data_IF_302801597147
#
_entry.id   IF_302801597147
#
_cell.length_a   1.000
_cell.length_b   1.000
_cell.length_c   1.000
_cell.angle_alpha   90.00
_cell.angle_beta   90.00
_cell.angle_gamma   90.00
#
_symmetry.space_group_name_H-M   'P 1'
#
loop_
_entity.id
_entity.type
_entity.pdbx_description
1 polymer ?
#
# COMPACT_ATOMS: atom_id res chain seq x y z
N UNK A 1 -9.00 12.98 -10.25
CA UNK A 1 -9.98 11.81 -10.61
C UNK A 1 -10.24 10.65 -10.01
N UNK A 2 -10.98 10.30 -8.71
CA UNK A 2 -10.70 9.38 -8.33
C UNK A 2 -10.50 7.92 -9.00
N UNK A 3 -9.97 7.28 -8.47
CA UNK A 3 -10.12 5.77 -8.80
C UNK A 3 -10.93 4.86 -8.85
N UNK A 4 -11.90 5.20 -7.80
CA UNK A 4 -13.18 4.61 -7.95
C UNK A 4 -13.63 4.68 -9.56
N UNK A 5 -14.22 6.24 -9.67
CA UNK A 5 -14.78 6.60 -11.14
C UNK A 5 -13.88 5.68 -12.24
N UNK A 6 -12.52 5.70 -12.22
CA UNK A 6 -11.82 4.99 -13.02
C UNK A 6 -12.66 3.55 -13.21
N UNK A 7 -12.32 2.79 -12.40
CA UNK A 7 -12.92 1.54 -12.36
C UNK A 7 -14.66 1.33 -12.81
N UNK A 8 -15.51 2.63 -12.23
CA UNK A 8 -16.74 2.06 -13.22
C UNK A 8 -16.59 2.85 -14.17
N UNK A 9 -16.27 3.43 -14.61
CA UNK A 9 -15.75 4.01 -16.39
C UNK A 9 -15.42 2.62 -17.13
N UNK A 10 -13.91 1.99 -16.93
CA UNK A 10 -14.01 0.74 -17.17
C UNK A 10 -14.87 -0.15 -17.24
N UNK A 11 -15.82 -0.74 -16.17
CA UNK A 11 -16.63 -1.94 -16.37
C UNK A 11 -18.10 -0.88 -17.21
N UNK A 12 -18.21 0.12 -17.69
CA UNK A 12 -19.12 1.22 -18.29
C UNK A 12 -20.29 1.12 -17.58
N UNK A 13 -20.05 1.31 -16.14
CA UNK A 13 -21.01 1.62 -15.09
C UNK A 13 -21.40 3.01 -14.75
N UNK A 14 -22.28 3.32 -14.25
CA UNK A 14 -22.47 4.93 -13.39
C UNK A 14 -22.66 3.96 -11.69
N UNK A 15 -22.42 4.69 -10.82
CA UNK A 15 -22.92 4.52 -9.47
C UNK A 15 -24.60 4.09 -9.20
N UNK A 16 -24.96 4.60 -10.34
CA UNK A 16 -26.47 4.53 -9.97
C UNK A 16 -27.18 2.87 -10.68
N UNK A 17 -26.30 2.48 -11.24
CA UNK A 17 -26.50 1.12 -11.81
C UNK A 17 -25.69 0.27 -11.00
N UNK A 18 -24.77 0.31 -9.74
CA UNK A 18 -25.05 -0.21 -8.87
C UNK A 18 -25.95 -1.22 -8.33
N UNK A 19 -25.55 -2.20 -8.00
CA UNK A 19 -26.71 -3.20 -6.91
C UNK A 19 -26.54 -2.22 -5.29
N UNK A 20 -27.65 -2.32 -4.58
CA UNK A 20 -27.36 -2.46 -3.35
C UNK A 20 -26.05 -2.78 -2.51
N UNK A 21 -25.56 -3.55 -2.78
CA UNK A 21 -24.71 -4.06 -1.90
C UNK A 21 -23.12 -3.80 -2.76
N UNK A 22 -22.87 -3.54 -4.17
CA UNK A 22 -22.26 -2.58 -4.78
C UNK A 22 -21.97 -1.46 -4.27
N UNK A 23 -22.82 -1.00 -4.23
CA UNK A 23 -22.89 0.81 -3.95
C UNK A 23 -22.64 0.55 -2.34
N UNK A 24 -22.66 -0.18 -1.43
CA UNK A 24 -22.12 -0.14 -0.11
C UNK A 24 -20.61 0.07 0.02
N UNK A 25 -20.43 -1.14 -1.44
CA UNK A 25 -18.65 -1.48 -1.26
C UNK A 25 -18.02 0.09 -1.62
N UNK A 26 -18.81 0.39 -2.41
CA UNK A 26 -18.56 1.66 -3.16
C UNK A 26 -17.92 2.80 -2.46
N UNK A 27 -18.87 2.78 -1.54
CA UNK A 27 -19.22 4.37 -0.08
C UNK A 27 -18.10 4.08 0.59
N UNK A 28 -17.80 2.66 0.95
CA UNK A 28 -16.80 2.51 1.62
C UNK A 28 -15.66 2.65 1.73
N UNK A 29 -15.15 2.19 -0.09
CA UNK A 29 -13.64 2.62 -0.70
C UNK A 29 -13.81 3.59 -0.95
N UNK A 30 -15.25 4.71 -1.04
CA UNK A 30 -14.66 6.31 -1.48
C UNK A 30 -14.57 6.88 -0.34
N UNK A 31 -15.15 6.50 1.27
CA UNK A 31 -15.14 6.90 2.41
C UNK A 31 -13.29 6.84 2.57
N UNK A 32 -12.85 5.66 2.60
CA UNK A 32 -11.21 5.37 2.92
C UNK A 32 -10.02 6.04 1.71
N UNK A 33 -10.76 5.77 0.71
CA UNK A 33 -9.61 7.17 -0.83
C UNK A 33 -9.82 8.25 -0.85
N UNK A 34 -11.21 8.48 -0.17
CA UNK A 34 -11.12 10.20 -0.42
C UNK A 34 -11.09 10.67 1.09
N UNK A 35 -11.45 10.07 2.27
CA UNK A 35 -11.14 10.54 3.43
C UNK A 35 -9.52 10.78 4.05
N UNK A 36 -8.58 9.48 3.11
CA UNK A 36 -7.57 8.97 3.57
C UNK A 36 -6.89 10.41 4.25
N UNK A 37 -6.39 10.59 5.50
CA UNK A 37 -5.06 11.02 5.92
C UNK A 37 -4.51 11.40 4.60
N UNK A 38 -3.27 12.36 4.90
CA UNK A 38 -2.82 12.78 4.09
C UNK A 38 -1.46 11.76 3.82
N UNK A 39 -1.00 11.30 3.34
CA UNK A 39 0.00 9.81 2.91
C UNK A 39 1.20 10.79 3.53
N UNK A 40 1.26 10.88 5.19
CA UNK A 40 2.42 11.39 5.77
C UNK A 40 3.58 10.17 5.70
N UNK A 41 4.99 11.04 5.69
CA UNK A 41 6.10 10.08 6.00
C UNK A 41 5.72 8.95 7.48
N UNK A 42 5.32 9.54 8.67
CA UNK A 42 4.94 8.64 9.51
C UNK A 42 3.77 7.76 9.44
N UNK A 43 3.19 8.06 8.72
CA UNK A 43 1.85 6.79 8.11
C UNK A 43 2.51 5.79 7.79
N UNK A 44 3.23 6.21 6.83
CA UNK A 44 3.98 4.74 5.51
C UNK A 44 5.05 4.32 6.64
N UNK A 45 5.65 4.98 7.68
CA UNK A 45 6.28 4.22 8.72
C UNK A 45 5.74 3.27 9.57
N UNK A 46 4.84 3.74 9.96
CA UNK A 46 3.79 3.28 10.60
C UNK A 46 3.21 2.15 10.18
N UNK A 47 3.04 2.23 9.17
CA UNK A 47 2.77 0.94 8.14
C UNK A 47 3.71 -0.12 7.66
N UNK A 48 4.65 0.14 7.30
CA UNK A 48 5.76 -0.49 7.38
C UNK A 48 6.05 -1.27 8.65
N UNK A 49 6.59 -0.68 9.42
CA UNK A 49 6.31 -1.40 11.09
C UNK A 49 5.56 -2.28 10.85
N UNK A 50 4.24 -2.15 10.96
CA UNK A 50 2.90 -3.45 10.68
C UNK A 50 3.76 -4.44 9.79
N UNK A 51 3.87 -4.13 8.82
CA UNK A 51 3.58 -5.46 7.96
C UNK A 51 5.30 -5.86 8.12
N UNK A 52 6.49 -5.21 8.36
CA UNK A 52 7.35 -5.81 9.42
C UNK A 52 7.46 -7.04 10.52
N UNK A 53 6.26 -6.52 10.93
CA UNK A 53 5.88 -7.08 12.63
C UNK A 53 5.22 -8.91 12.25
N UNK A 54 4.06 -8.43 11.30
CA UNK A 54 3.41 -9.70 10.49
C UNK A 54 3.78 -10.38 10.32
N UNK A 55 5.12 -10.25 9.27
CA UNK A 55 5.57 -10.93 8.57
C UNK A 55 6.74 -12.24 9.53
N UNK A 56 7.51 -10.94 10.42
CA UNK A 56 7.90 -11.75 11.88
C UNK A 56 7.69 -12.81 12.67
N UNK A 57 6.02 -12.32 12.55
CA UNK A 57 5.22 -13.24 13.18
C UNK A 57 4.80 -14.37 12.53
N UNK A 58 4.62 -14.12 11.39
CA UNK A 58 4.08 -15.34 10.42
C UNK A 58 5.38 -16.09 9.75
N UNK A 59 6.43 -15.89 10.20
CA UNK A 59 8.01 -16.57 9.96
C UNK A 59 8.12 -17.23 11.73
N UNK A 60 8.02 -16.71 12.45
CA UNK A 60 8.00 -17.72 13.74
C UNK A 60 6.92 -18.46 13.99
N UNK A 61 5.99 -18.43 13.35
CA UNK A 61 4.51 -19.50 13.46
C UNK A 61 5.01 -20.84 13.45
N UNK A 62 4.94 -21.18 14.86
CA UNK A 62 5.29 -22.99 14.74
C UNK A 62 4.02 -23.40 14.27
N UNK A 63 2.71 -22.62 13.92
CA UNK A 63 1.62 -23.65 13.52
C UNK A 63 1.17 -24.18 11.97
N UNK A 64 2.36 -23.71 10.91
CA UNK A 64 2.32 -24.22 9.99
C UNK A 64 3.80 -24.07 9.38
N UNK A 65 4.44 -25.66 9.23
CA UNK A 65 5.72 -25.67 8.27
C UNK A 65 5.37 -24.86 6.80
N UNK A 66 6.46 -24.03 6.54
CA UNK A 66 6.36 -22.94 5.32
C UNK A 66 7.29 -23.75 4.68
N UNK A 67 6.58 -24.08 3.03
CA UNK A 67 7.41 -24.95 2.42
C UNK A 67 8.66 -23.46 2.17
N UNK A 68 9.24 -24.60 1.16
CA UNK A 68 10.24 -23.32 0.20
C UNK A 68 9.97 -22.13 -0.39
N UNK A 69 8.65 -22.20 -0.91
CA UNK A 69 8.39 -21.12 -1.44
C UNK A 69 7.90 -19.98 -0.85
N UNK A 70 7.15 -20.47 0.24
CA UNK A 70 6.70 -19.53 1.18
C UNK A 70 7.31 -18.65 1.84
N UNK A 71 8.65 -19.48 3.05
CA UNK A 71 9.37 -18.77 3.48
C UNK A 71 10.24 -18.17 2.46
N UNK A 72 10.66 -18.09 1.30
CA UNK A 72 11.52 -17.14 0.64
C UNK A 72 10.62 -16.03 0.14
N UNK A 73 9.13 -15.96 -0.16
CA UNK A 73 8.13 -14.57 -0.21
C UNK A 73 8.22 -13.95 0.63
N UNK A 74 8.24 -15.08 2.22
CA UNK A 74 8.39 -14.12 3.50
C UNK A 74 9.54 -13.25 3.97
N UNK A 75 10.57 -13.92 3.43
CA UNK A 75 11.90 -13.40 3.93
C UNK A 75 12.06 -12.21 2.70
N UNK A 76 11.63 -12.46 1.55
CA UNK A 76 11.73 -11.28 0.06
C UNK A 76 11.34 -10.13 0.57
N UNK A 77 9.51 -10.07 0.92
CA UNK A 77 8.72 -9.14 1.95
C UNK A 77 9.46 -8.58 2.97
N UNK A 78 9.98 -9.03 3.65
CA UNK A 78 10.33 -8.78 5.13
C UNK A 78 12.18 -8.20 4.73
N UNK A 79 12.58 -8.18 3.78
CA UNK A 79 13.68 -7.49 3.16
C UNK A 79 13.40 -6.03 2.33
N UNK A 80 11.68 -6.16 1.55
CA UNK A 80 11.85 -4.93 1.13
C UNK A 80 10.36 -3.96 2.11
N UNK A 81 10.42 -4.38 3.35
CA UNK A 81 10.00 -3.60 4.04
C UNK A 81 11.14 -3.08 5.16
N UNK A 82 11.96 -3.73 5.26
CA UNK A 82 13.72 -3.46 6.00
C UNK A 82 14.02 -2.20 5.15
N UNK A 83 14.28 -2.21 3.69
CA UNK A 83 15.19 -1.14 3.07
C UNK A 83 13.73 -0.14 2.83
N UNK A 84 12.28 -0.68 2.80
CA UNK A 84 11.53 1.14 2.44
C UNK A 84 11.64 1.78 4.43
N UNK A 85 11.67 1.01 5.48
CA UNK A 85 11.81 1.65 6.55
C UNK A 85 13.00 2.14 6.66
N UNK A 86 14.07 1.30 6.05
CA UNK A 86 15.56 2.37 6.56
C UNK A 86 15.76 3.72 5.65
N UNK A 87 14.79 3.35 4.41
CA UNK A 87 15.25 4.82 3.38
C UNK A 87 13.77 5.54 4.02
N UNK A 88 13.22 5.34 4.69
CA UNK A 88 12.05 6.28 5.56
C UNK A 88 12.57 6.86 6.61
N UNK A 89 13.71 6.18 6.81
CA UNK A 89 14.27 6.34 8.31
C UNK A 89 15.62 7.42 7.87
N UNK A 90 15.92 7.14 6.82
CA UNK A 90 17.48 7.76 6.38
C UNK A 90 17.19 9.31 6.21
N UNK A 91 18.14 10.07 6.22
CA UNK A 91 18.53 11.57 6.84
C UNK A 91 18.07 12.68 5.71
N UNK A 92 17.20 12.91 5.35
CA UNK A 92 16.26 14.13 4.43
C UNK A 92 17.01 14.01 2.65
N UNK A 93 18.41 13.58 2.73
CA UNK A 93 18.78 13.86 1.25
C UNK A 93 18.15 12.47 0.13
N UNK A 94 18.17 11.00 1.12
CA UNK A 94 17.38 10.31 -0.10
C UNK A 94 16.25 10.67 -0.19
N UNK A 95 15.68 10.95 0.37
CA UNK A 95 14.13 11.46 0.06
C UNK A 95 14.06 12.45 -0.46
N UNK A 96 14.86 13.16 -0.72
CA UNK A 96 14.95 14.29 -1.44
C UNK A 96 15.14 13.75 -3.02
N UNK A 97 16.56 12.49 -3.08
CA UNK A 97 16.49 11.93 -4.25
C UNK A 97 15.64 10.98 -4.90
N UNK A 98 14.42 10.78 -4.06
CA UNK A 98 13.69 9.73 -4.49
C UNK A 98 12.46 10.97 -5.09
N UNK A 99 12.39 12.00 -4.46
CA UNK A 99 11.39 12.98 -4.75
C UNK A 99 11.47 13.92 -6.51
N UNK A 100 12.91 13.74 -6.53
CA UNK A 100 13.76 13.75 -7.86
C UNK A 100 13.11 12.93 -8.75
N UNK A 101 13.56 11.74 -8.54
CA UNK A 101 13.28 10.66 -8.78
C UNK A 101 11.63 10.30 -9.60
N UNK A 102 10.86 10.89 -8.51
CA UNK A 102 9.25 10.62 -8.60
C UNK A 102 8.68 11.75 -9.60
N UNK A 103 9.68 12.83 -9.14
CA UNK A 103 8.68 14.43 -10.30
C UNK A 103 9.24 13.86 -12.05
N UNK A 104 10.83 12.83 -11.47
CA UNK A 104 11.10 12.49 -13.32
C UNK A 104 10.24 11.59 -14.53
N UNK A 105 9.61 10.66 -13.18
CA UNK A 105 9.14 9.28 -13.93
C UNK A 105 7.57 9.87 -14.02
N UNK A 106 6.71 10.55 -13.54
CA UNK A 106 5.47 10.76 -13.40
C UNK A 106 5.38 12.09 -13.71
N UNK A 107 5.42 12.95 -13.93
CA UNK A 107 5.32 14.21 -14.86
C UNK A 107 3.93 15.16 -13.87
N UNK A 108 4.52 14.85 -12.53
CA UNK A 108 3.29 15.69 -11.30
C UNK A 108 3.76 17.15 -11.92
N UNK A 109 3.13 17.58 -12.48
CA UNK A 109 3.61 19.68 -12.19
C UNK A 109 3.43 19.94 -11.16
#
# INVERSE_FOLDING_TARGET
MNILTEVLNKLHKTYEELSPIAKSTYDRWEATLSGGQPITIEGLKKFWQGEKEAIIKDLASSQYELNSKEDMFLKARLNDALITLAFLESPQKAAEMLELYLKRFYKIK
#
